data_IF_221727514292
#
_entry.id   IF_221727514292
#
_cell.length_a   1.000
_cell.length_b   1.000
_cell.length_c   1.000
_cell.angle_alpha   90.00
_cell.angle_beta   90.00
_cell.angle_gamma   90.00
#
_symmetry.space_group_name_H-M   'P 1'
#
loop_
_entity.id
_entity.type
_entity.pdbx_description
1 polymer ?
#
# COMPACT_ATOMS: atom_id res chain seq x y z
N UNK A 1 8.38 -56.09 -26.87
CA UNK A 1 7.12 -57.42 -26.62
C UNK A 1 7.46 -58.62 -27.47
N UNK A 2 7.41 -59.54 -26.83
CA UNK A 2 7.00 -60.24 -25.40
C UNK A 2 8.31 -60.24 -24.29
N UNK A 3 8.10 -59.19 -23.13
CA UNK A 3 7.14 -59.94 -21.89
C UNK A 3 8.27 -61.10 -20.86
N UNK A 4 8.27 -60.54 -19.58
CA UNK A 4 8.43 -61.89 -18.28
C UNK A 4 7.88 -62.64 -18.26
N UNK A 5 7.37 -62.96 -17.46
CA UNK A 5 8.85 -63.46 -15.84
C UNK A 5 9.21 -64.85 -15.79
N UNK A 6 9.78 -64.81 -14.45
CA UNK A 6 9.98 -65.56 -13.31
C UNK A 6 10.96 -65.47 -12.38
N UNK A 7 10.75 -65.56 -11.00
CA UNK A 7 11.73 -66.32 -9.71
C UNK A 7 11.43 -67.60 -9.47
N UNK A 8 12.29 -67.81 -8.22
CA UNK A 8 12.25 -67.40 -7.11
C UNK A 8 13.54 -68.08 -6.62
N UNK A 9 13.55 -67.53 -5.15
CA UNK A 9 13.99 -68.57 -4.46
C UNK A 9 15.61 -68.52 -3.76
N UNK A 10 15.42 -68.36 -2.20
CA UNK A 10 16.00 -69.29 -1.31
C UNK A 10 17.52 -69.24 -0.42
N UNK A 11 17.89 -69.14 0.51
CA UNK A 11 18.68 -70.15 1.40
C UNK A 11 19.90 -69.15 1.66
N UNK A 12 20.46 -68.96 3.32
CA UNK A 12 20.10 -69.61 4.32
C UNK A 12 21.19 -69.34 5.43
N UNK A 13 20.92 -69.36 6.73
CA UNK A 13 21.73 -69.22 7.57
C UNK A 13 21.46 -67.72 8.71
N UNK A 14 20.79 -68.05 9.94
CA UNK A 14 20.98 -68.88 10.73
C UNK A 14 22.99 -68.73 11.76
N UNK A 15 22.71 -68.46 13.01
CA UNK A 15 22.20 -69.06 14.44
C UNK A 15 21.77 -68.58 15.55
N UNK A 16 21.53 -68.67 16.49
CA UNK A 16 21.13 -68.55 18.00
C UNK A 16 20.73 -67.35 18.77
N UNK A 17 19.72 -67.65 19.62
CA UNK A 17 19.65 -68.49 20.41
C UNK A 17 19.92 -68.66 21.65
N UNK A 18 19.91 -68.30 23.03
CA UNK A 18 18.25 -68.32 23.58
C UNK A 18 18.94 -67.25 25.07
N UNK A 19 17.66 -67.46 25.99
CA UNK A 19 16.44 -67.95 26.52
C UNK A 19 14.99 -67.16 26.68
N UNK A 20 14.19 -67.97 27.19
CA UNK A 20 13.05 -67.36 28.05
C UNK A 20 13.13 -66.92 30.23
N UNK A 21 11.99 -66.35 30.35
CA UNK A 21 11.07 -66.40 31.16
C UNK A 21 9.94 -64.86 31.13
N UNK A 22 8.81 -65.23 31.01
CA UNK A 22 7.11 -65.91 31.58
C UNK A 22 7.41 -65.48 33.06
N UNK A 23 6.65 -64.76 33.55
CA UNK A 23 4.72 -64.75 33.39
C UNK A 23 4.55 -63.47 34.22
N UNK A 24 3.24 -62.97 33.89
CA UNK A 24 1.65 -63.28 33.37
C UNK A 24 0.61 -62.82 34.06
N UNK A 25 -0.50 -62.26 32.99
CA UNK A 25 -1.60 -61.86 33.68
C UNK A 25 -1.70 -61.09 35.11
N UNK A 26 -3.05 -60.23 34.58
CA UNK A 26 -4.30 -60.38 34.41
C UNK A 26 -5.27 -58.96 35.00
N UNK A 27 -6.27 -58.25 34.52
CA UNK A 27 -7.07 -58.18 33.73
C UNK A 27 -8.10 -57.19 33.55
N UNK A 28 -8.93 -56.34 32.83
CA UNK A 28 -9.91 -55.95 32.84
C UNK A 28 -9.87 -54.49 32.61
N UNK A 29 -10.68 -54.18 31.36
CA UNK A 29 -11.39 -54.56 30.36
C UNK A 29 -12.65 -53.18 30.59
N UNK A 30 -13.02 -52.24 29.61
CA UNK A 30 -14.56 -52.40 28.74
C UNK A 30 -14.04 -51.44 27.71
N UNK A 31 -14.45 -51.62 26.71
CA UNK A 31 -15.03 -50.69 25.44
C UNK A 31 -16.29 -51.42 24.65
N UNK A 32 -16.31 -50.52 23.49
CA UNK A 32 -15.97 -49.67 22.75
C UNK A 32 -17.29 -48.89 22.39
N UNK A 33 -17.19 -47.56 21.89
CA UNK A 33 -18.65 -46.89 20.96
C UNK A 33 -17.84 -45.98 20.08
N UNK A 34 -17.79 -45.99 19.09
CA UNK A 34 -17.75 -44.59 18.23
C UNK A 34 -19.31 -44.79 16.66
N UNK A 35 -19.22 -43.42 16.46
CA UNK A 35 -19.93 -43.11 15.94
C UNK A 35 -19.52 -41.83 14.99
N UNK A 36 -19.18 -41.51 13.40
CA UNK A 36 -19.23 -40.78 12.70
C UNK A 36 -19.71 -39.24 12.57
N UNK A 37 -18.90 -38.20 11.94
CA UNK A 37 -19.70 -36.65 11.97
C UNK A 37 -21.24 -36.40 10.82
N UNK A 38 -22.04 -35.83 11.46
CA UNK A 38 -23.23 -35.11 10.43
C UNK A 38 -23.75 -34.07 10.71
N UNK A 39 -23.94 -33.27 9.73
CA UNK A 39 -24.33 -32.02 10.39
C UNK A 39 -25.60 -31.49 10.50
N UNK A 40 -25.62 -30.19 10.31
CA UNK A 40 -26.59 -29.06 10.14
C UNK A 40 -28.04 -28.66 11.26
N UNK A 41 -28.14 -27.36 11.64
CA UNK A 41 -29.37 -26.78 12.27
C UNK A 41 -28.32 -25.83 13.55
N UNK A 42 -28.96 -24.62 13.56
CA UNK A 42 -29.97 -24.11 12.83
C UNK A 42 -30.97 -22.74 14.07
N UNK A 43 -30.20 -21.72 13.67
CA UNK A 43 -30.52 -20.84 14.43
C UNK A 43 -30.34 -19.44 13.51
N UNK A 44 -31.73 -18.79 13.16
CA UNK A 44 -31.75 -17.41 12.31
C UNK A 44 -32.50 -16.33 13.84
N UNK A 45 -31.99 -15.15 13.62
CA UNK A 45 -32.83 -14.29 14.75
C UNK A 45 -33.91 -13.85 13.76
N UNK A 46 -34.89 -13.66 14.39
CA UNK A 46 -35.98 -12.75 13.53
C UNK A 46 -35.78 -11.24 13.22
N UNK A 47 -36.61 -11.11 12.42
CA UNK A 47 -36.73 -9.40 11.96
C UNK A 47 -37.66 -8.80 12.87
N UNK A 48 -37.08 -7.71 13.28
CA UNK A 48 -38.03 -6.38 13.97
C UNK A 48 -38.81 -5.47 12.51
N UNK A 49 -39.91 -5.68 13.00
CA UNK A 49 -40.74 -4.90 12.59
C UNK A 49 -40.34 -3.29 12.68
N UNK A 50 -41.01 -1.90 11.89
CA UNK A 50 -40.63 -0.68 11.78
C UNK A 50 -41.75 0.38 12.75
N UNK A 51 -41.00 0.87 14.24
CA UNK A 51 -41.88 1.43 14.81
C UNK A 51 -41.64 2.64 14.41
N UNK A 52 -43.60 3.43 14.34
CA UNK A 52 -43.59 4.91 13.74
C UNK A 52 -43.03 5.70 14.83
N UNK A 53 -42.31 6.87 14.63
CA UNK A 53 -42.11 7.67 15.34
C UNK A 53 -43.00 9.18 14.98
N UNK A 54 -44.07 9.56 15.56
CA UNK A 54 -44.92 10.77 15.65
C UNK A 54 -44.23 11.70 15.40
N UNK A 55 -45.14 12.82 15.19
CA UNK A 55 -44.53 14.33 14.36
C UNK A 55 -44.80 15.23 15.89
N UNK A 56 -44.94 16.68 15.29
CA UNK A 56 -45.11 17.67 16.30
C UNK A 56 -43.85 18.17 17.20
N UNK A 57 -43.09 19.08 17.53
CA UNK A 57 -43.55 20.61 17.47
C UNK A 57 -42.67 21.61 16.92
N UNK A 58 -42.71 22.60 16.68
CA UNK A 58 -42.51 23.97 16.05
C UNK A 58 -41.51 24.84 16.77
N UNK A 59 -40.87 25.78 16.96
CA UNK A 59 -39.95 26.56 15.75
C UNK A 59 -38.59 27.49 16.32
N UNK A 60 -38.14 28.46 15.92
CA UNK A 60 -38.27 29.46 15.41
C UNK A 60 -37.80 30.20 14.29
N UNK A 61 -38.17 31.13 13.12
CA UNK A 61 -37.75 31.80 12.16
C UNK A 61 -36.27 32.54 12.51
N UNK A 62 -35.31 32.88 11.34
CA UNK A 62 -34.68 33.70 11.64
C UNK A 62 -34.11 34.64 9.99
N UNK A 63 -34.96 34.84 9.46
CA UNK A 63 -35.18 34.90 7.92
C UNK A 63 -34.17 36.68 8.13
N UNK A 64 -33.05 36.72 7.12
CA UNK A 64 -32.44 37.84 6.61
C UNK A 64 -32.87 38.31 4.74
N UNK A 65 -33.21 38.90 4.33
CA UNK A 65 -33.28 39.04 2.73
C UNK A 65 -33.28 40.48 2.45
N UNK A 66 -32.15 40.58 1.41
CA UNK A 66 -31.72 41.90 0.51
C UNK A 66 -32.75 43.30 0.35
N UNK A 67 -32.19 44.28 1.13
CA UNK A 67 -31.83 45.40 -0.59
C UNK A 67 -31.20 46.58 -0.46
N UNK A 68 -30.62 47.10 -1.29
CA UNK A 68 -30.49 48.70 -1.31
C UNK A 68 -28.52 49.12 -1.31
N UNK A 69 -27.52 49.46 -1.66
CA UNK A 69 -28.28 50.72 -2.57
C UNK A 69 -27.03 51.09 -3.99
N UNK A 70 -27.23 51.45 -5.31
CA UNK A 70 -26.24 52.05 -6.06
C UNK A 70 -26.28 53.61 -5.87
N UNK A 71 -25.41 54.12 -5.34
CA UNK A 71 -25.17 55.48 -5.49
C UNK A 71 -23.55 56.22 -5.40
N UNK A 72 -23.29 56.58 -6.40
CA UNK A 72 -22.09 57.18 -6.70
C UNK A 72 -21.33 58.16 -6.15
N UNK A 73 -20.37 58.43 -6.37
CA UNK A 73 -19.66 59.77 -6.55
C UNK A 73 -18.11 59.94 -7.21
N UNK A 74 -17.81 60.22 -7.80
CA UNK A 74 -16.69 60.87 -8.65
C UNK A 74 -15.86 62.04 -7.34
N UNK A 75 -14.47 61.64 -7.46
CA UNK A 75 -13.36 61.95 -6.58
C UNK A 75 -12.10 61.48 -5.98
N UNK A 76 -11.01 62.23 -6.82
CA UNK A 76 -9.97 62.32 -6.98
C UNK A 76 -9.09 61.28 -6.41
N UNK A 77 -7.72 61.28 -7.74
CA UNK A 77 -6.58 60.23 -7.50
C UNK A 77 -5.78 60.06 -6.55
N UNK A 78 -5.83 58.80 -6.35
CA UNK A 78 -4.55 57.91 -4.92
C UNK A 78 -4.10 56.80 -6.26
N UNK A 79 -2.71 57.33 -6.39
CA UNK A 79 -2.09 55.80 -6.80
C UNK A 79 -1.54 55.05 -6.04
N UNK A 80 -2.43 54.12 -5.26
CA UNK A 80 -2.11 52.48 -5.00
C UNK A 80 -2.40 51.94 -5.98
N UNK A 81 -0.99 51.65 -6.94
CA UNK A 81 -0.90 50.50 -7.16
C UNK A 81 -0.24 48.97 -6.10
N UNK A 82 -2.10 49.01 -6.02
CA UNK A 82 -1.84 47.55 -4.92
C UNK A 82 -1.04 46.00 -6.24
N UNK A 83 0.26 45.53 -6.21
CA UNK A 83 0.61 44.79 -6.77
C UNK A 83 -0.08 43.72 -6.46
N UNK A 84 -1.33 43.21 -6.85
CA UNK A 84 -2.22 41.70 -6.52
C UNK A 84 -1.69 40.69 -7.20
N UNK A 85 -0.29 40.30 -7.05
CA UNK A 85 0.56 39.07 -7.18
C UNK A 85 -0.07 37.94 -6.34
N UNK A 86 -1.28 37.70 -6.73
CA UNK A 86 -2.04 36.54 -6.28
C UNK A 86 -1.34 35.58 -6.97
N UNK A 87 -0.17 34.94 -6.90
CA UNK A 87 0.55 33.95 -7.38
C UNK A 87 -0.78 32.73 -6.91
N UNK A 88 -1.55 32.19 -8.28
CA UNK A 88 -2.06 31.45 -8.22
C UNK A 88 -1.14 29.67 -7.57
N UNK A 89 -1.99 29.08 -6.34
CA UNK A 89 -1.73 28.41 -6.04
C UNK A 89 -0.98 27.34 -7.17
N UNK A 90 -0.01 26.65 -7.93
CA UNK A 90 0.35 25.37 -8.15
C UNK A 90 -0.63 24.55 -8.96
N UNK A 91 -1.82 24.35 -9.62
CA UNK A 91 -2.84 23.84 -10.07
C UNK A 91 -2.23 21.87 -9.60
N UNK A 92 -2.59 21.44 -8.65
CA UNK A 92 -2.01 19.61 -8.46
C UNK A 92 -2.21 19.27 -9.17
N UNK A 93 -1.14 18.64 -9.85
CA UNK A 93 -0.70 17.57 -11.40
C UNK A 93 -1.79 16.37 -10.55
N UNK A 94 -2.83 16.44 -12.20
CA UNK A 94 -4.35 15.41 -12.19
C UNK A 94 -3.18 14.09 -12.06
N UNK A 95 -3.83 13.46 -10.90
CA UNK A 95 -3.58 11.93 -11.11
C UNK A 95 -3.90 11.09 -12.26
N UNK A 96 -3.00 10.70 -12.93
CA UNK A 96 -4.02 9.92 -13.82
C UNK A 96 -4.83 8.71 -13.73
N UNK A 97 -6.26 8.65 -14.23
CA UNK A 97 -6.94 7.60 -14.30
C UNK A 97 -5.89 6.26 -14.07
N UNK A 98 -6.39 5.15 -12.97
CA UNK A 98 -5.79 4.31 -13.46
C UNK A 98 -6.62 3.16 -14.63
N UNK A 99 -6.24 2.40 -15.27
CA UNK A 99 -6.95 1.56 -16.09
C UNK A 99 -7.90 0.51 -15.35
N UNK A 100 -9.52 0.94 -15.65
CA UNK A 100 -10.28 0.32 -14.63
C UNK A 100 -11.74 -0.58 -15.45
N UNK A 101 -11.24 -2.01 -15.82
CA UNK A 101 -12.13 -2.63 -16.29
C UNK A 101 -13.72 -2.82 -15.79
N UNK A 102 -14.87 -2.22 -16.60
CA UNK A 102 -15.98 -2.05 -16.57
C UNK A 102 -16.88 -3.31 -16.60
N UNK A 103 -18.06 -2.98 -15.20
CA UNK A 103 -18.78 -3.86 -15.58
C UNK A 103 -19.10 -4.63 -16.77
N UNK A 104 -19.25 -4.06 -18.03
CA UNK A 104 -19.29 -5.06 -19.67
C UNK A 104 -18.45 -5.24 -20.10
N UNK A 105 -16.81 -4.96 -19.29
CA UNK A 105 -15.66 -5.56 -19.86
C UNK A 105 -15.59 -6.78 -19.17
N UNK A 106 -15.46 -7.31 -17.92
CA UNK A 106 -15.74 -8.18 -17.45
C UNK A 106 -16.96 -9.40 -17.68
N UNK A 107 -17.73 -9.13 -18.06
CA UNK A 107 -18.96 -9.79 -18.16
C UNK A 107 -19.60 -9.64 -17.02
N UNK A 108 -20.02 -8.68 -16.65
CA UNK A 108 -21.37 -8.52 -15.08
C UNK A 108 -22.22 -8.96 -15.89
N UNK A 109 -23.53 -9.64 -14.73
CA UNK A 109 -24.66 -9.64 -14.89
C UNK A 109 -25.92 -8.67 -14.73
N UNK A 110 -26.58 -8.15 -15.13
CA UNK A 110 -27.11 -6.77 -15.11
C UNK A 110 -27.62 -6.86 -13.13
N UNK A 111 -27.75 -5.85 -13.00
CA UNK A 111 -28.20 -5.17 -11.89
C UNK A 111 -29.55 -5.52 -11.82
N UNK A 112 -30.17 -6.40 -10.38
CA UNK A 112 -31.57 -7.21 -10.32
C UNK A 112 -32.91 -5.91 -10.11
N UNK A 113 -31.73 -4.62 -9.61
CA UNK A 113 -33.03 -4.10 -9.35
C UNK A 113 -31.98 -2.36 -9.97
N UNK A 114 -32.43 -1.19 -9.64
CA UNK A 114 -32.00 0.10 -9.57
C UNK A 114 -30.87 -0.06 -8.87
N UNK A 115 -29.96 0.63 -8.82
CA UNK A 115 -28.77 0.93 -7.68
C UNK A 115 -29.17 2.67 -7.63
N UNK A 116 -28.91 3.07 -6.16
CA UNK A 116 -29.03 4.36 -5.83
C UNK A 116 -27.92 4.75 -5.98
N UNK A 117 -27.98 5.81 -5.86
CA UNK A 117 -26.39 7.14 -5.90
C UNK A 117 -26.55 7.92 -4.71
N UNK A 118 -25.32 7.87 -4.01
CA UNK A 118 -25.38 8.94 -2.65
C UNK A 118 -24.48 9.90 -3.84
N UNK A 119 -24.20 11.28 -2.75
CA UNK A 119 -23.13 12.48 -3.10
C UNK A 119 -21.80 11.89 -2.67
N UNK A 120 -21.05 12.93 -2.80
CA UNK A 120 -19.94 12.51 -2.52
C UNK A 120 -19.67 11.67 -1.19
N UNK A 121 -18.35 10.66 -1.62
CA UNK A 121 -17.93 9.87 -0.58
C UNK A 121 -17.15 10.60 0.28
N UNK A 122 -17.38 10.30 1.73
CA UNK A 122 -15.99 10.80 2.74
C UNK A 122 -15.28 9.93 2.84
N UNK A 123 -15.03 8.75 2.51
CA UNK A 123 -13.77 7.44 2.96
C UNK A 123 -13.60 6.71 1.62
N UNK A 124 -12.42 6.29 1.86
CA UNK A 124 -12.52 4.64 1.23
C UNK A 124 -11.99 3.65 2.16
N UNK A 125 -12.41 2.62 2.05
CA UNK A 125 -12.64 1.67 3.14
C UNK A 125 -12.44 0.53 2.08
N UNK A 126 -10.85 -0.40 3.01
CA UNK A 126 -10.11 -1.03 2.27
C UNK A 126 -10.67 -2.49 2.79
N UNK A 127 -11.19 -3.56 1.93
CA UNK A 127 -11.34 -4.81 2.14
C UNK A 127 -10.91 -5.95 1.74
N UNK A 128 -10.68 -7.11 2.26
CA UNK A 128 -10.41 -8.38 1.21
C UNK A 128 -11.11 -9.45 0.76
N UNK A 129 -10.93 -9.95 -0.55
CA UNK A 129 -12.38 -10.59 -0.72
C UNK A 129 -12.72 -11.90 -0.45
N UNK A 130 -12.08 -12.32 0.96
CA UNK A 130 -11.90 -13.70 1.48
C UNK A 130 -11.56 -14.81 1.18
N UNK A 131 -10.69 -14.97 -0.65
CA UNK A 131 -10.58 -15.66 -1.46
C UNK A 131 -9.18 -16.28 -0.64
N UNK A 132 -8.82 -17.47 -1.40
CA UNK A 132 -7.50 -17.65 -0.93
C UNK A 132 -6.51 -17.15 -1.87
N UNK A 133 -5.19 -17.07 -1.33
CA UNK A 133 -4.24 -16.51 -1.62
C UNK A 133 -3.23 -17.08 -3.00
N UNK A 134 -4.43 -17.32 -3.82
CA UNK A 134 -3.52 -18.41 -4.68
C UNK A 134 -2.67 -17.53 -5.87
N UNK A 135 -1.94 -18.45 -6.93
CA UNK A 135 -1.16 -17.64 -7.72
C UNK A 135 -1.78 -17.12 -9.01
N UNK A 136 -2.76 -17.02 -9.77
CA UNK A 136 -3.86 -16.38 -10.62
C UNK A 136 -3.41 -14.95 -10.32
N UNK A 137 -2.52 -14.67 -11.45
CA UNK A 137 -2.73 -13.33 -11.62
C UNK A 137 -2.79 -12.89 -13.31
N UNK A 138 -3.73 -13.50 -14.01
CA UNK A 138 -4.10 -13.37 -15.57
C UNK A 138 -5.16 -12.58 -15.64
N UNK A 139 -5.81 -11.79 -16.59
CA UNK A 139 -6.95 -11.15 -16.76
C UNK A 139 -8.19 -11.74 -16.71
N UNK A 140 -7.76 -12.68 -17.23
CA UNK A 140 -9.43 -14.49 -17.12
C UNK A 140 -9.52 -14.74 -15.28
N UNK A 141 -8.62 -14.60 -14.81
CA UNK A 141 -8.62 -14.94 -13.08
C UNK A 141 -9.16 -13.70 -12.48
N UNK A 142 -9.00 -12.34 -13.22
CA UNK A 142 -9.34 -11.35 -12.21
C UNK A 142 -10.59 -11.01 -12.79
N UNK A 143 -11.57 -11.00 -14.17
CA UNK A 143 -12.95 -11.53 -14.39
C UNK A 143 -13.40 -12.82 -13.54
N UNK A 144 -13.07 -13.36 -13.43
CA UNK A 144 -13.37 -15.26 -12.59
C UNK A 144 -13.74 -14.50 -11.58
N UNK A 145 -12.77 -14.07 -9.99
CA UNK A 145 -13.62 -13.07 -9.11
C UNK A 145 -14.24 -12.92 -8.87
N UNK A 146 -14.12 -11.84 -10.21
CA UNK A 146 -15.65 -10.50 -9.90
C UNK A 146 -16.52 -10.98 -10.39
N UNK A 147 -16.95 -11.98 -11.31
CA UNK A 147 -18.12 -12.80 -11.05
C UNK A 147 -18.45 -13.47 -10.04
N UNK A 148 -17.64 -14.23 -9.90
CA UNK A 148 -17.75 -15.00 -8.04
C UNK A 148 -18.51 -14.02 -6.89
N UNK A 149 -17.63 -12.99 -6.82
CA UNK A 149 -18.26 -12.12 -5.76
C UNK A 149 -19.75 -11.59 -6.30
N UNK A 150 -20.09 -11.24 -7.43
CA UNK A 150 -21.64 -10.84 -8.22
C UNK A 150 -22.01 -11.98 -7.84
N UNK A 151 -22.05 -13.29 -7.98
CA UNK A 151 -22.83 -14.83 -7.88
C UNK A 151 -23.33 -14.52 -6.40
N UNK A 152 -21.78 -14.53 -5.02
CA UNK A 152 -22.12 -14.49 -3.95
C UNK A 152 -22.79 -13.20 -2.99
N UNK A 153 -22.84 -12.74 -3.82
CA UNK A 153 -23.87 -10.92 -3.44
C UNK A 153 -25.18 -11.33 -4.06
N UNK A 154 -25.43 -12.00 -5.79
CA UNK A 154 -26.81 -12.25 -5.76
C UNK A 154 -27.54 -13.40 -4.91
N UNK A 155 -26.77 -14.44 -4.45
CA UNK A 155 -27.29 -15.22 -3.60
C UNK A 155 -27.74 -14.98 -2.25
N UNK A 156 -27.63 -13.80 -1.76
CA UNK A 156 -28.07 -13.29 -0.39
C UNK A 156 -29.03 -11.69 -0.65
N UNK A 157 -29.28 -12.07 -2.13
CA UNK A 157 -30.69 -11.23 -2.36
C UNK A 157 -30.19 -9.90 -2.48
N UNK A 158 -28.94 -9.39 -2.79
CA UNK A 158 -28.56 -8.18 -3.29
C UNK A 158 -28.24 -7.91 -4.49
N UNK A 159 -28.72 -6.65 -5.12
CA UNK A 159 -28.90 -6.60 -6.78
C UNK A 159 -27.63 -6.04 -7.50
N UNK A 160 -26.74 -6.30 -6.56
CA UNK A 160 -25.31 -5.97 -7.26
C UNK A 160 -24.20 -6.54 -6.35
N UNK A 161 -22.69 -6.21 -7.02
CA UNK A 161 -21.76 -6.83 -5.85
C UNK A 161 -22.13 -5.70 -4.87
N UNK A 162 -21.14 -5.68 -3.58
CA UNK A 162 -21.14 -4.80 -2.14
C UNK A 162 -19.80 -3.57 -2.58
N UNK A 163 -19.08 -4.05 -3.08
CA UNK A 163 -18.05 -3.06 -3.32
C UNK A 163 -17.90 -1.86 -4.70
N UNK A 164 -17.21 -1.08 -4.80
CA UNK A 164 -17.41 -0.62 -5.82
C UNK A 164 -15.93 -0.86 -7.18
N UNK A 165 -14.98 -1.33 -6.38
CA UNK A 165 -13.88 -1.40 -6.83
C UNK A 165 -13.20 -3.28 -6.38
N UNK A 166 -12.75 -3.93 -7.36
CA UNK A 166 -11.95 -4.94 -6.89
C UNK A 166 -10.76 -5.13 -7.49
N UNK A 167 -9.37 -5.64 -6.76
CA UNK A 167 -8.38 -5.31 -6.85
C UNK A 167 -7.77 -6.66 -6.99
N UNK A 168 -7.93 -7.30 -8.25
CA UNK A 168 -7.22 -8.78 -8.31
C UNK A 168 -5.63 -8.87 -8.27
N UNK A 169 -5.19 -10.11 -7.89
CA UNK A 169 -3.91 -10.42 -7.59
C UNK A 169 -2.93 -10.35 -8.61
N UNK A 170 -3.41 -9.64 -10.24
CA UNK A 170 -2.37 -9.27 -11.12
C UNK A 170 -2.04 -8.25 -10.88
N UNK A 171 -2.89 -7.39 -9.93
CA UNK A 171 -2.89 -5.64 -10.00
C UNK A 171 -4.28 -5.47 -10.93
N UNK A 172 -5.02 -5.67 -11.34
CA UNK A 172 -5.85 -5.88 -11.88
C UNK A 172 -7.29 -4.69 -11.72
N UNK A 173 -7.77 -3.62 -12.02
CA UNK A 173 -8.97 -3.15 -11.44
C UNK A 173 -10.00 -3.13 -12.11
N UNK A 174 -10.73 -3.38 -11.45
CA UNK A 174 -12.35 -3.81 -11.98
C UNK A 174 -13.35 -3.36 -11.00
N UNK A 175 -14.22 -2.43 -12.03
CA UNK A 175 -15.43 -1.51 -11.78
C UNK A 175 -16.45 -3.23 -10.74
N UNK A 176 -16.55 -3.17 -9.60
CA UNK A 176 -16.99 -4.08 -9.11
C UNK A 176 -18.65 -3.65 -8.96
N UNK A 177 -19.30 -2.65 -8.49
CA UNK A 177 -21.09 -1.94 -8.40
C UNK A 177 -20.91 -1.28 -10.00
N UNK A 178 -22.24 -1.81 -10.24
CA UNK A 178 -22.50 -0.45 -11.85
C UNK A 178 -22.95 0.44 -11.16
N UNK A 179 -22.61 1.34 -12.30
CA UNK A 179 -22.63 2.77 -12.07
C UNK A 179 -21.28 3.76 -10.97
N UNK A 180 -20.67 2.82 -11.34
CA UNK A 180 -19.39 3.17 -10.28
C UNK A 180 -18.44 4.29 -11.17
N UNK A 181 -18.49 3.61 -12.41
CA UNK A 181 -17.56 4.43 -13.47
C UNK A 181 -18.51 6.25 -14.06
N UNK A 182 -20.01 5.78 -13.61
CA UNK A 182 -20.76 6.95 -14.05
C UNK A 182 -20.20 7.39 -13.05
N UNK A 183 -20.07 7.32 -12.18
CA UNK A 183 -19.65 8.41 -10.40
C UNK A 183 -18.42 8.90 -10.84
N UNK A 184 -17.73 8.22 -11.03
CA UNK A 184 -16.33 8.54 -11.11
C UNK A 184 -16.10 10.01 -12.54
N UNK A 185 -17.23 9.85 -13.85
CA UNK A 185 -16.85 10.58 -14.18
C UNK A 185 -17.13 11.88 -14.28
N UNK A 186 -18.24 12.04 -12.83
CA UNK A 186 -18.84 13.32 -12.68
C UNK A 186 -17.88 13.71 -11.15
N UNK A 187 -17.37 13.24 -10.52
CA UNK A 187 -16.94 13.32 -9.04
C UNK A 187 -17.66 13.96 -8.26
N UNK A 188 -18.74 13.78 -8.30
CA UNK A 188 -19.91 14.26 -7.30
C UNK A 188 -20.98 13.15 -6.95
N UNK A 189 -20.86 12.35 -7.39
CA UNK A 189 -21.78 10.81 -6.60
C UNK A 189 -21.13 9.56 -7.36
N UNK A 190 -21.42 9.16 -6.22
CA UNK A 190 -21.61 6.95 -6.26
C UNK A 190 -22.37 6.46 -6.05
N UNK A 191 -22.67 4.93 -6.31
CA UNK A 191 -23.72 4.23 -5.66
C UNK A 191 -23.58 3.27 -4.56
N UNK A 192 -24.66 3.56 -3.69
CA UNK A 192 -24.08 3.48 -2.61
C UNK A 192 -24.24 2.10 -2.56
N UNK A 193 -23.02 1.33 -1.78
CA UNK A 193 -22.87 0.15 -1.67
C UNK A 193 -23.54 -1.01 -0.84
N UNK A 194 -22.99 -1.97 -0.43
CA UNK A 194 -23.36 -2.78 0.38
C UNK A 194 -22.12 -3.51 1.37
N UNK A 195 -21.01 -2.95 1.58
CA UNK A 195 -19.56 -3.37 2.31
C UNK A 195 -19.32 -3.14 3.39
N UNK A 196 -20.32 -1.75 3.94
CA UNK A 196 -20.08 -1.72 5.62
C UNK A 196 -21.54 -1.17 6.05
N UNK A 197 -22.61 -1.83 6.85
CA UNK A 197 -23.73 -1.53 7.72
C UNK A 197 -23.22 0.35 8.32
N UNK A 198 -24.03 0.88 8.00
CA UNK A 198 -24.34 2.44 8.58
C UNK A 198 -23.37 3.22 7.76
N UNK A 199 -22.33 2.28 7.11
CA UNK A 199 -21.05 3.87 5.58
C UNK A 199 -21.43 3.52 4.77
N UNK A 200 -22.35 2.66 4.00
CA UNK A 200 -22.45 2.68 2.45
C UNK A 200 -22.99 3.36 1.63
N UNK A 201 -23.64 4.86 2.42
CA UNK A 201 -23.81 5.82 1.70
C UNK A 201 -23.13 7.10 1.92
N UNK A 202 -21.82 6.88 2.65
CA UNK A 202 -20.99 8.03 2.66
C UNK A 202 -19.53 7.37 2.18
N UNK A 203 -19.37 6.22 1.82
CA UNK A 203 -17.78 5.12 2.01
C UNK A 203 -17.80 4.62 0.30
N UNK A 204 -16.56 4.69 -0.19
CA UNK A 204 -16.58 3.95 -1.32
C UNK A 204 -15.60 2.59 -0.99
N UNK A 205 -15.84 1.14 -0.98
CA UNK A 205 -15.25 0.17 -1.01
C UNK A 205 -14.52 -0.66 -1.98
N UNK A 206 -13.45 -1.04 -1.39
CA UNK A 206 -12.26 -1.95 -2.13
C UNK A 206 -12.02 -2.95 -2.35
N UNK A 207 -12.50 -4.03 -2.41
CA UNK A 207 -12.17 -5.55 -2.31
C UNK A 207 -10.47 -5.58 -2.96
N UNK A 208 -9.72 -6.18 -1.84
CA UNK A 208 -8.59 -6.61 -2.24
C UNK A 208 -8.54 -8.40 -2.60
N UNK A 209 -7.96 -8.87 -3.45
CA UNK A 209 -8.16 -10.50 -3.83
C UNK A 209 -6.89 -11.11 -2.75
N UNK A 210 -7.55 -11.53 -2.12
CA UNK A 210 -7.03 -12.42 -0.71
C UNK A 210 -7.61 -12.56 0.56
N UNK A 211 -6.87 -13.10 1.45
CA UNK A 211 -7.46 -13.36 2.95
C UNK A 211 -6.31 -12.11 3.71
N UNK A 212 -5.21 -11.96 3.45
CA UNK A 212 -3.97 -11.45 4.08
C UNK A 212 -3.55 -11.51 5.72
N UNK A 213 -4.16 -12.59 6.13
CA UNK A 213 -3.89 -13.42 7.58
C UNK A 213 -2.52 -13.12 7.71
N UNK A 214 -2.22 -14.03 6.48
CA UNK A 214 -0.35 -14.75 6.63
C UNK A 214 0.12 -14.50 5.14
N UNK A 215 -0.36 -14.00 4.27
CA UNK A 215 0.62 -13.57 3.35
C UNK A 215 0.40 -12.23 3.02
N UNK A 216 1.37 -11.48 2.27
CA UNK A 216 1.32 -9.98 1.95
C UNK A 216 0.25 -9.79 0.56
N UNK A 217 -0.36 -8.66 0.11
CA UNK A 217 -0.35 -8.36 -0.95
C UNK A 217 0.58 -8.15 -1.83
N UNK A 218 -0.05 -8.77 -3.23
CA UNK A 218 1.47 -9.10 -4.29
C UNK A 218 2.05 -7.50 -4.37
N UNK A 219 2.82 -6.85 -5.36
CA UNK A 219 3.63 -6.11 -5.96
C UNK A 219 2.52 -5.27 -6.69
N UNK A 220 1.83 -6.00 -7.29
CA UNK A 220 0.97 -5.09 -8.30
C UNK A 220 -0.10 -5.10 -8.00
N UNK A 221 -0.69 -6.00 -6.85
CA UNK A 221 -1.99 -5.55 -6.21
C UNK A 221 -1.91 -4.65 -5.12
N UNK A 222 -0.61 -4.26 -4.58
CA UNK A 222 -0.04 -3.00 -3.88
C UNK A 222 -0.08 -1.20 -4.70
N UNK A 223 0.81 -1.76 -5.82
CA UNK A 223 0.35 -0.77 -6.61
C UNK A 223 -0.63 -0.20 -7.45
N UNK A 224 -1.90 -0.82 -8.16
CA UNK A 224 -2.65 -0.66 -8.07
C UNK A 224 -3.53 -0.23 -6.86
N UNK A 225 -3.68 -0.80 -5.72
CA UNK A 225 -4.61 -0.38 -4.97
C UNK A 225 -4.47 1.15 -4.11
N UNK A 226 -3.06 1.33 -4.63
CA UNK A 226 -2.22 2.80 -4.37
C UNK A 226 -2.62 3.62 -5.35
N UNK A 227 -2.33 3.69 -6.91
CA UNK A 227 -3.30 3.76 -7.89
C UNK A 227 -4.74 4.12 -7.87
N UNK A 228 -5.55 3.51 -7.57
CA UNK A 228 -6.84 3.49 -7.15
C UNK A 228 -7.68 4.35 -6.27
N UNK A 229 -6.76 4.84 -4.91
CA UNK A 229 -7.16 4.96 -3.91
C UNK A 229 -6.58 6.85 -4.55
N UNK A 230 -5.14 6.94 -4.25
CA UNK A 230 -5.14 8.34 -5.28
C UNK A 230 -5.81 8.83 -6.02
N UNK A 231 -6.52 8.07 -7.29
CA UNK A 231 -7.47 8.91 -8.10
C UNK A 231 -8.88 9.32 -7.14
N UNK A 232 -9.03 7.94 -6.53
CA UNK A 232 -10.48 8.23 -6.05
C UNK A 232 -9.95 9.75 -4.86
N UNK A 233 -9.49 9.74 -3.86
CA UNK A 233 -9.20 10.79 -3.29
C UNK A 233 -8.84 12.11 -4.36
N UNK A 234 -8.40 12.23 -5.22
CA UNK A 234 -8.54 13.59 -5.94
C UNK A 234 -9.33 14.04 -6.71
N UNK A 235 -10.58 12.84 -7.17
CA UNK A 235 -11.81 12.60 -7.72
C UNK A 235 -12.94 13.35 -7.24
N UNK A 236 -12.80 12.66 -5.53
CA UNK A 236 -13.97 13.37 -4.46
C UNK A 236 -13.56 14.14 -3.57
N UNK A 237 -11.98 14.31 -3.47
CA UNK A 237 -11.74 15.12 -2.47
C UNK A 237 -11.83 14.79 -0.88
N UNK A 238 -11.03 13.12 -0.54
CA UNK A 238 -11.11 12.59 0.58
C UNK A 238 -9.48 12.61 0.87
N UNK A 239 -9.88 13.40 2.02
CA UNK A 239 -8.20 13.34 2.70
C UNK A 239 -7.41 11.48 2.66
N UNK A 240 -6.26 11.54 2.41
CA UNK A 240 -6.07 10.31 2.71
C UNK A 240 -5.59 9.48 4.11
N UNK A 241 -5.82 10.42 5.05
CA UNK A 241 -6.17 10.12 6.47
C UNK A 241 -7.81 9.07 6.50
N UNK A 242 -8.85 9.58 5.61
CA UNK A 242 -9.66 8.96 5.65
C UNK A 242 -10.04 7.41 4.29
N UNK A 243 -8.50 6.44 4.42
CA UNK A 243 -8.29 5.48 3.87
C UNK A 243 -8.49 4.62 5.33
N UNK A 244 -9.22 3.89 5.17
CA UNK A 244 -9.50 2.96 6.48
C UNK A 244 -9.53 1.41 5.86
N UNK A 245 -9.56 0.26 6.76
CA UNK A 245 -9.75 -1.05 6.72
C UNK A 245 -11.07 -1.54 7.07
N UNK A 246 -12.17 -2.55 6.89
CA UNK A 246 -13.19 -2.80 7.09
C UNK A 246 -13.18 -2.63 8.66
N UNK A 247 -11.92 -3.56 8.93
CA UNK A 247 -11.98 -3.12 10.94
C UNK A 247 -12.08 -1.87 11.40
N UNK A 248 -11.97 -0.65 10.87
CA UNK A 248 -11.95 0.24 11.73
C UNK A 248 -13.80 0.69 11.83
N UNK A 249 -14.66 0.01 11.14
CA UNK A 249 -15.66 0.41 10.88
C UNK A 249 -16.67 -0.68 11.56
N UNK A 250 -16.45 -1.94 11.59
CA UNK A 250 -17.11 -2.75 12.34
C UNK A 250 -16.35 -4.22 12.88
N UNK A 251 -16.54 -4.91 13.78
CA UNK A 251 -16.47 -6.33 13.94
C UNK A 251 -15.94 -7.27 13.41
N UNK A 252 -14.86 -7.38 12.45
CA UNK A 252 -14.12 -8.31 11.02
C UNK A 252 -12.69 -8.12 10.93
N UNK A 253 -11.98 -9.30 10.99
CA UNK A 253 -10.81 -10.09 10.18
C UNK A 253 -10.65 -9.09 9.29
N UNK A 254 -11.36 -8.30 8.30
CA UNK A 254 -11.29 -7.73 6.76
C UNK A 254 -10.47 -6.73 7.27
N UNK A 255 -9.64 -6.11 6.89
CA UNK A 255 -9.01 -6.70 5.17
C UNK A 255 -7.82 -7.66 5.68
N UNK A 256 -7.85 -8.53 6.63
CA UNK A 256 -6.81 -9.06 7.14
C UNK A 256 -5.22 -8.57 7.92
N UNK A 257 -4.62 -9.27 8.54
CA UNK A 257 -3.64 -8.57 9.48
C UNK A 257 -2.57 -7.31 8.55
N UNK A 258 -2.04 -8.54 7.46
CA UNK A 258 -0.77 -7.57 7.12
C UNK A 258 -1.80 -6.78 6.09
N UNK A 259 -2.49 -7.06 5.80
CA UNK A 259 -3.11 -5.94 5.30
C UNK A 259 -3.76 -4.53 6.09
N UNK A 260 -4.56 -4.92 6.72
CA UNK A 260 -5.03 -3.91 7.84
C UNK A 260 -3.22 -3.31 8.64
N UNK A 261 -2.33 -3.46 9.02
CA UNK A 261 -0.68 -3.41 9.32
C UNK A 261 -0.43 -2.24 8.22
N UNK A 262 -0.68 -2.54 7.31
CA UNK A 262 -0.22 -1.67 5.47
C UNK A 262 -0.91 -0.21 5.34
N UNK A 263 -2.26 -0.13 6.14
CA UNK A 263 -3.00 0.82 5.83
C UNK A 263 -2.21 1.79 6.13
N UNK A 264 -1.28 2.53 6.82
CA UNK A 264 -0.40 3.60 7.27
C UNK A 264 0.33 3.58 6.15
N UNK A 265 1.26 2.58 5.43
CA UNK A 265 1.96 2.74 4.27
C UNK A 265 0.91 3.14 2.95
N UNK A 266 0.02 3.09 3.09
CA UNK A 266 -1.00 2.70 2.20
C UNK A 266 -1.57 4.72 2.01
N UNK A 267 -2.15 5.51 3.10
CA UNK A 267 -2.26 6.38 2.97
C UNK A 267 -0.79 7.43 2.81
N UNK A 268 0.42 7.15 3.45
CA UNK A 268 1.52 7.79 2.79
C UNK A 268 2.14 7.70 1.26
N UNK A 269 1.74 6.33 0.93
CA UNK A 269 1.98 6.24 -0.71
C UNK A 269 0.71 7.66 -1.46
N UNK A 270 -0.17 7.15 -0.98
CA UNK A 270 -1.65 7.68 -1.63
C UNK A 270 -1.27 9.46 -1.25
N UNK A 271 -0.91 10.17 -0.05
CA UNK A 271 -0.27 11.08 -0.44
C UNK A 271 0.59 11.71 -1.13
N UNK A 272 1.93 10.92 -1.05
CA UNK A 272 2.84 10.93 -1.76
C UNK A 272 2.35 11.47 -3.22
N UNK A 273 1.24 10.48 -3.92
CA UNK A 273 0.74 10.49 -5.15
C UNK A 273 -0.21 12.29 -5.71
N UNK A 274 -0.84 12.31 -4.07
CA UNK A 274 -1.68 13.75 -4.16
C UNK A 274 -0.84 15.21 -3.93
N UNK A 275 0.15 14.79 -3.30
CA UNK A 275 1.13 15.96 -2.96
C UNK A 275 2.18 16.81 -4.51
N UNK A 276 1.70 16.06 -5.35
CA UNK A 276 2.48 17.08 -6.93
C UNK A 276 3.72 16.99 -6.30
N UNK A 277 4.81 15.86 -6.51
CA UNK A 277 6.15 15.58 -6.92
C UNK A 277 7.10 15.62 -5.76
N UNK A 278 7.57 14.19 -5.42
CA UNK A 278 8.67 14.13 -4.37
C UNK A 278 8.37 13.55 -2.96
N UNK A 279 8.67 12.38 -2.95
CA UNK A 279 8.65 11.31 -1.95
C UNK A 279 8.20 10.00 -2.42
N UNK A 280 7.66 9.33 -3.72
CA UNK A 280 7.96 8.34 -4.18
C UNK A 280 8.94 7.26 -4.05
N UNK A 281 9.45 6.84 -3.42
CA UNK A 281 10.57 5.46 -3.22
C UNK A 281 10.47 5.44 -5.28
N UNK A 282 11.25 5.96 -6.32
CA UNK A 282 11.57 5.89 -7.68
C UNK A 282 12.25 4.66 -7.95
N UNK A 283 11.04 3.70 -8.73
CA UNK A 283 11.87 1.96 -8.61
C UNK A 283 12.85 2.34 -9.79
N UNK A 284 12.60 3.70 -10.91
CA UNK A 284 13.53 3.41 -11.77
C UNK A 284 14.87 3.95 -11.49
N UNK A 285 14.80 4.53 -10.27
CA UNK A 285 16.36 5.12 -9.60
C UNK A 285 17.11 3.86 -9.50
N UNK A 286 18.27 3.75 -9.91
CA UNK A 286 19.16 3.04 -9.71
C UNK A 286 20.10 2.91 -8.64
N UNK A 287 19.29 2.68 -7.47
CA UNK A 287 19.87 2.78 -6.24
C UNK A 287 20.27 1.32 -5.92
N UNK A 288 21.42 1.01 -4.83
CA UNK A 288 22.35 -0.54 -4.56
C UNK A 288 21.32 -0.89 -3.43
N UNK A 289 21.36 -2.06 -4.20
CA UNK A 289 20.93 -2.81 -2.77
C UNK A 289 22.09 -3.44 -1.97
N UNK A 290 21.82 -2.76 -0.74
CA UNK A 290 23.19 -3.71 0.17
C UNK A 290 22.56 -3.75 1.21
N UNK A 291 23.33 -5.10 1.37
CA UNK A 291 22.75 -6.06 2.48
C UNK A 291 24.52 -6.86 3.09
N UNK A 292 23.97 -7.89 4.01
CA UNK A 292 24.96 -8.88 4.61
C UNK A 292 25.83 -9.11 3.82
N UNK A 293 27.49 -9.07 3.50
CA UNK A 293 28.49 -9.59 2.82
C UNK A 293 28.72 -8.04 1.46
N UNK A 294 28.46 -7.51 1.46
CA UNK A 294 28.49 -6.18 0.95
C UNK A 294 29.45 -5.31 1.23
N UNK A 295 30.69 -4.97 0.26
CA UNK A 295 32.12 -4.21 0.72
C UNK A 295 32.22 -2.33 -0.29
N UNK A 296 33.27 -1.91 0.47
CA UNK A 296 33.63 -0.92 -0.34
C UNK A 296 32.89 0.37 -0.28
N UNK A 297 32.96 1.41 -0.68
CA UNK A 297 32.83 2.75 -0.59
C UNK A 297 31.03 3.16 -0.67
N UNK A 298 30.45 2.25 -1.63
CA UNK A 298 28.86 2.56 -1.11
C UNK A 298 28.06 1.94 0.37
N UNK A 299 29.12 1.11 0.81
CA UNK A 299 28.77 0.48 2.80
C UNK A 299 29.38 1.64 3.52
N UNK A 300 30.77 2.20 2.94
CA UNK A 300 30.85 3.55 3.94
C UNK A 300 30.19 4.51 3.42
N UNK A 301 29.44 5.14 2.28
CA UNK A 301 28.40 6.26 2.32
C UNK A 301 27.22 5.74 2.80
N UNK A 302 26.79 4.74 3.12
CA UNK A 302 25.69 4.16 4.00
C UNK A 302 25.87 4.05 5.29
N UNK A 303 27.31 3.50 5.87
CA UNK A 303 27.70 3.65 6.87
C UNK A 303 27.54 5.35 7.90
N UNK A 304 28.43 6.01 7.20
CA UNK A 304 27.97 7.59 7.30
C UNK A 304 26.50 8.28 7.50
N UNK A 305 26.05 7.79 6.06
CA UNK A 305 24.98 8.48 6.32
C UNK A 305 23.86 7.83 7.38
N UNK A 306 23.88 6.49 7.61
CA UNK A 306 23.38 5.72 9.02
C UNK A 306 23.90 6.80 10.60
N UNK A 307 25.22 6.93 10.37
CA UNK A 307 25.40 7.99 11.46
C UNK A 307 25.02 9.51 11.47
N UNK A 308 24.67 9.98 10.26
CA UNK A 308 24.43 11.13 10.63
C UNK A 308 22.99 11.43 10.56
N UNK A 309 22.18 9.81 10.71
CA UNK A 309 20.91 9.73 11.36
C UNK A 309 20.95 9.71 13.11
N UNK A 310 21.81 9.90 13.77
CA UNK A 310 22.06 9.71 14.76
C UNK A 310 22.35 8.33 15.48
N UNK A 311 22.71 7.41 14.34
CA UNK A 311 23.19 6.27 14.70
C UNK A 311 24.66 5.77 15.18
N UNK A 312 24.91 5.17 16.40
CA UNK A 312 26.31 4.28 16.58
C UNK A 312 26.44 3.36 15.43
N UNK A 313 28.02 3.62 15.32
CA UNK A 313 28.17 2.38 13.63
C UNK A 313 29.79 2.78 13.56
N UNK A 314 30.32 1.48 13.28
CA UNK A 314 31.67 1.50 13.01
C UNK A 314 31.42 2.32 11.38
N UNK A 315 32.71 2.49 10.77
CA UNK A 315 32.74 2.66 9.17
C UNK A 315 33.75 2.33 9.00
N UNK A 316 33.85 0.84 8.23
CA UNK A 316 34.97 -0.17 8.04
C UNK A 316 34.26 -0.59 6.51
N UNK A 317 33.61 0.16 5.94
CA UNK A 317 33.12 -0.43 4.44
C UNK A 317 32.16 -1.67 3.90
N UNK A 318 32.24 -2.75 4.99
CA UNK A 318 31.54 -3.80 5.50
C UNK A 318 30.07 -4.09 6.10
N UNK A 319 29.49 -5.02 5.27
CA UNK A 319 27.80 -4.73 5.86
C UNK A 319 27.84 -6.12 6.40
N UNK A 320 28.41 -5.96 7.52
CA UNK A 320 28.46 -6.96 8.41
C UNK A 320 26.98 -7.29 9.50
N UNK A 321 27.31 -8.30 10.32
CA UNK A 321 26.22 -8.23 11.26
C UNK A 321 25.55 -7.39 11.93
N UNK A 322 26.58 -6.18 12.37
CA UNK A 322 26.14 -5.02 13.26
C UNK A 322 25.82 -4.11 12.27
N UNK A 323 26.07 -3.73 11.22
CA UNK A 323 26.27 -2.96 9.99
C UNK A 323 24.24 -3.25 9.64
N UNK A 324 24.12 -4.40 9.52
CA UNK A 324 22.44 -4.94 9.57
C UNK A 324 21.63 -4.72 10.67
N UNK A 325 22.24 -4.41 11.85
CA UNK A 325 21.05 -4.85 12.99
C UNK A 325 21.30 -3.28 13.13
N UNK A 326 21.67 -2.47 12.69
CA UNK A 326 21.90 -0.92 12.48
C UNK A 326 20.79 -0.48 11.51
N UNK A 327 20.84 -1.11 10.72
CA UNK A 327 19.85 -0.79 9.30
C UNK A 327 18.45 -1.36 9.49
N UNK A 328 18.26 -2.35 9.91
CA UNK A 328 16.96 -2.68 11.32
C UNK A 328 16.55 -2.04 11.77
N UNK A 329 17.31 -1.24 12.69
CA UNK A 329 16.71 0.13 13.83
C UNK A 329 16.45 0.59 13.08
N UNK A 330 16.65 1.42 12.16
CA UNK A 330 16.87 2.84 11.48
C UNK A 330 15.51 2.44 10.46
N UNK A 331 15.27 1.45 10.17
CA UNK A 331 13.99 1.22 9.07
C UNK A 331 12.91 0.93 10.17
N UNK A 332 12.96 0.75 11.71
CA UNK A 332 11.95 0.51 12.42
C UNK A 332 11.12 1.88 12.82
N UNK A 333 12.53 2.87 13.36
CA UNK A 333 12.46 4.12 13.15
C UNK A 333 11.78 4.89 12.89
N UNK A 334 12.02 4.32 11.41
CA UNK A 334 11.70 5.65 10.30
C UNK A 334 9.83 4.54 9.38
N UNK A 335 9.91 4.08 10.11
CA UNK A 335 8.18 2.87 9.72
C UNK A 335 7.70 2.57 8.52
N UNK A 336 9.01 1.67 8.45
CA UNK A 336 9.48 1.23 6.99
C UNK A 336 9.75 -0.21 7.38
N UNK A 337 9.67 -1.00 6.49
CA UNK A 337 9.93 -2.77 6.38
C UNK A 337 11.28 -3.13 7.06
N UNK A 338 11.40 -3.78 8.02
CA UNK A 338 12.76 -3.79 8.87
C UNK A 338 13.36 -5.25 8.58
N UNK A 339 13.96 -5.32 7.07
CA UNK A 339 14.21 -6.17 6.44
C UNK A 339 16.14 -6.26 6.34
N UNK A 340 16.58 -5.17 6.98
CA UNK A 340 18.29 -5.19 7.17
C UNK A 340 18.74 -4.87 5.73
N UNK A 341 18.00 -4.39 4.92
CA UNK A 341 18.56 -4.32 3.40
C UNK A 341 18.55 -2.89 3.17
N UNK A 342 19.36 -1.94 2.97
CA UNK A 342 19.61 -0.96 2.23
C UNK A 342 18.90 -0.82 1.24
N UNK A 343 17.81 -1.40 0.56
CA UNK A 343 17.37 -1.13 -0.75
C UNK A 343 16.63 0.73 -0.41
N UNK A 344 15.82 0.87 -2.08
CA UNK A 344 15.23 2.28 -2.25
C UNK A 344 14.09 2.79 -1.11
N UNK A 345 13.75 1.85 -0.44
CA UNK A 345 12.68 2.27 0.24
C UNK A 345 13.50 3.44 1.43
N UNK A 346 14.85 2.21 1.88
CA UNK A 346 15.56 2.69 3.02
C UNK A 346 16.20 3.37 2.62
N UNK A 347 16.82 3.87 1.41
CA UNK A 347 17.52 4.84 0.83
C UNK A 347 16.12 6.21 1.28
N UNK A 348 15.84 6.54 0.63
CA UNK A 348 14.41 7.28 -0.10
C UNK A 348 14.06 7.79 1.43
N UNK A 349 13.81 6.83 2.71
CA UNK A 349 12.96 7.54 4.03
C UNK A 349 13.99 8.11 4.88
N UNK A 350 14.30 9.40 4.73
CA UNK A 350 15.49 9.91 4.25
C UNK A 350 16.90 9.11 4.74
N UNK A 351 17.57 8.56 4.03
CA UNK A 351 18.81 7.97 4.98
C UNK A 351 19.90 9.21 4.11
N UNK A 352 19.31 8.89 2.72
CA UNK A 352 20.07 9.80 1.07
C UNK A 352 19.24 11.16 1.50
N UNK A 353 20.07 12.06 2.37
CA UNK A 353 19.31 13.59 2.78
C UNK A 353 19.80 14.39 1.57
N UNK A 354 18.77 15.39 1.21
CA UNK A 354 19.53 15.99 0.78
C UNK A 354 20.51 17.30 0.88
N UNK A 355 21.70 17.28 0.38
CA UNK A 355 22.77 18.41 1.06
C UNK A 355 23.05 19.57 -0.55
N UNK A 356 23.22 20.48 0.21
CA UNK A 356 23.80 21.85 -0.78
C UNK A 356 24.77 22.49 0.04
N UNK A 357 25.95 23.20 -0.80
CA UNK A 357 26.98 24.25 0.17
C UNK A 357 26.32 24.70 1.36
N UNK A 358 27.30 24.57 1.94
CA UNK A 358 27.22 25.18 3.48
C UNK A 358 26.93 23.95 4.44
N UNK A 359 26.26 22.86 3.65
CA UNK A 359 25.97 21.26 4.94
C UNK A 359 27.20 20.96 5.34
N UNK A 360 27.17 20.65 6.57
CA UNK A 360 28.50 19.68 7.29
C UNK A 360 28.04 18.30 7.78
N UNK A 361 29.43 17.84 8.08
CA UNK A 361 28.93 16.47 9.10
C UNK A 361 29.26 15.26 7.95
N UNK A 362 28.76 14.05 8.98
CA UNK A 362 28.66 12.71 8.40
C UNK A 362 28.43 12.26 6.82
N UNK A 363 27.01 13.12 6.78
CA UNK A 363 25.80 12.63 5.51
C UNK A 363 27.27 13.46 4.30
N UNK A 364 28.11 14.73 4.69
CA UNK A 364 29.04 15.64 3.54
C UNK A 364 30.18 14.63 3.57
N UNK A 365 30.83 13.95 4.43
CA UNK A 365 32.05 13.01 4.27
C UNK A 365 31.22 11.85 3.76
N UNK A 366 30.17 11.51 3.61
CA UNK A 366 29.70 10.45 2.69
C UNK A 366 29.33 10.73 1.19
N UNK A 367 29.05 12.14 0.91
CA UNK A 367 29.42 12.33 -0.34
C UNK A 367 30.86 12.85 -1.16
N UNK A 368 31.42 13.33 -0.12
CA UNK A 368 32.89 13.45 -0.79
C UNK A 368 33.99 12.26 -1.03
N UNK A 369 33.35 11.31 -0.13
CA UNK A 369 33.99 9.64 -0.02
C UNK A 369 33.55 8.84 -1.78
N UNK A 370 32.02 9.71 -1.68
CA UNK A 370 31.42 8.76 -2.85
C UNK A 370 32.30 9.37 -4.17
N UNK A 371 31.84 11.27 -4.09
CA UNK A 371 32.83 11.85 -5.29
C UNK A 371 33.97 11.05 -5.40
N UNK A 372 35.08 11.36 -4.42
CA UNK A 372 36.35 10.57 -4.55
C UNK A 372 36.55 9.32 -5.35
N UNK A 373 35.73 8.46 -5.53
CA UNK A 373 35.09 6.95 -5.75
C UNK A 373 34.82 7.36 -6.84
N UNK A 374 34.50 8.60 -7.53
CA UNK A 374 33.58 8.60 -8.73
C UNK A 374 35.23 9.66 -9.72
N UNK A 375 36.46 9.73 -9.14
CA UNK A 375 37.38 9.79 -9.70
C UNK A 375 37.39 11.64 -9.44
N UNK A 376 36.88 12.41 -8.40
CA UNK A 376 36.86 13.92 -8.04
C UNK A 376 37.97 13.86 -6.81
N UNK A 377 38.87 14.91 -7.09
CA UNK A 377 39.84 15.01 -5.61
C UNK A 377 39.89 15.84 -4.91
N UNK A 378 38.91 15.63 -3.68
CA UNK A 378 38.40 16.21 -2.66
C UNK A 378 39.22 15.21 -1.37
N UNK A 379 39.06 16.46 -0.78
CA UNK A 379 39.48 16.15 0.89
C UNK A 379 38.00 15.90 1.65
N UNK A 380 37.90 14.70 2.60
CA UNK A 380 37.24 14.39 3.06
C UNK A 380 37.00 15.10 4.53
N UNK A 381 36.64 16.12 4.62
CA UNK A 381 36.45 17.06 5.92
C UNK A 381 34.94 17.25 6.29
N UNK A 382 34.40 16.67 5.47
CA UNK A 382 32.66 17.11 6.04
C UNK A 382 32.20 18.24 5.73
N UNK A 383 32.65 19.14 5.04
CA UNK A 383 32.58 20.16 5.02
C UNK A 383 32.10 20.19 3.18
N UNK A 384 30.73 21.31 3.32
CA UNK A 384 30.63 21.19 2.02
C UNK A 384 30.68 22.87 0.89
N UNK A 385 31.84 22.68 1.20
CA UNK A 385 32.51 23.93 0.80
C UNK A 385 32.71 24.14 -0.96
N UNK A 386 33.15 25.05 -1.56
CA UNK A 386 33.20 25.45 -3.11
C UNK A 386 33.89 24.53 -3.67
N UNK A 387 35.06 23.82 -3.10
CA UNK A 387 35.20 22.06 -3.66
C UNK A 387 34.31 21.32 -3.95
N UNK A 388 33.90 20.86 -3.05
CA UNK A 388 32.31 20.20 -3.24
C UNK A 388 31.38 20.79 -4.16
N UNK A 389 31.25 21.73 -3.64
CA UNK A 389 29.95 22.13 -5.15
C UNK A 389 30.65 21.95 -6.32
N UNK A 390 31.79 22.31 -6.68
CA UNK A 390 32.17 22.24 -8.24
C UNK A 390 32.15 20.93 -8.41
N UNK A 391 32.64 19.98 -7.65
CA UNK A 391 32.57 18.74 -7.54
C UNK A 391 30.98 17.93 -8.04
N UNK A 392 30.53 18.20 -7.36
CA UNK A 392 28.70 18.06 -7.53
C UNK A 392 28.28 18.43 -8.83
N UNK A 393 28.46 19.53 -9.25
CA UNK A 393 28.13 20.20 -10.49
C UNK A 393 28.93 19.56 -11.84
N UNK A 394 30.06 19.41 -11.36
CA UNK A 394 30.77 18.48 -12.60
C UNK A 394 30.35 16.96 -12.44
N UNK A 395 29.99 16.45 -11.43
CA UNK A 395 29.36 15.30 -11.68
C UNK A 395 27.95 15.28 -12.34
N UNK A 396 27.02 16.00 -11.82
CA UNK A 396 25.63 16.07 -12.65
C UNK A 396 26.03 16.52 -14.22
N UNK A 397 26.81 17.35 -14.55
CA UNK A 397 27.25 17.40 -16.15
C UNK A 397 27.44 16.32 -16.44
N UNK A 398 28.59 15.92 -15.76
CA UNK A 398 28.81 14.18 -16.69
C UNK A 398 27.81 13.22 -16.39
N UNK A 399 27.09 12.94 -16.19
CA UNK A 399 25.62 12.15 -15.83
C UNK A 399 23.86 12.82 -16.45
N UNK A 400 24.04 13.70 -17.04
CA UNK A 400 23.11 14.55 -17.42
C UNK A 400 22.06 14.71 -16.90
N UNK A 401 22.32 15.27 -15.58
CA UNK A 401 21.41 15.43 -14.46
C UNK A 401 21.49 17.19 -14.68
N UNK A 402 20.30 17.61 -13.80
CA UNK A 402 20.03 18.80 -13.44
C UNK A 402 21.31 19.47 -13.05
N UNK A 403 21.79 20.69 -13.32
CA UNK A 403 23.02 21.29 -12.57
C UNK A 403 22.97 22.02 -11.67
N UNK A 404 22.01 21.77 -10.73
CA UNK A 404 22.15 22.66 -9.49
C UNK A 404 23.04 22.62 -8.36
N UNK A 405 24.16 21.75 -8.13
CA UNK A 405 24.39 21.77 -6.89
C UNK A 405 23.71 21.04 -6.15
N UNK A 406 22.80 20.59 -5.87
CA UNK A 406 22.37 20.25 -5.13
C UNK A 406 22.11 18.59 -5.21
N UNK A 407 22.40 17.95 -3.69
CA UNK A 407 22.55 16.39 -4.00
C UNK A 407 21.32 15.53 -3.90
N UNK A 408 20.82 16.00 -4.24
CA UNK A 408 18.79 15.03 -3.77
C UNK A 408 19.17 14.01 -4.20
N UNK A 409 17.68 12.96 -3.95
CA UNK A 409 17.52 11.79 -4.52
C UNK A 409 18.02 11.23 -5.51
N UNK A 410 18.17 11.80 -6.80
CA UNK A 410 18.17 11.48 -8.21
C UNK A 410 19.73 11.51 -8.49
N UNK A 411 20.73 12.48 -7.94
CA UNK A 411 22.22 12.68 -7.52
C UNK A 411 22.35 11.39 -6.88
N UNK A 412 22.54 11.15 -5.56
CA UNK A 412 22.73 10.02 -4.73
C UNK A 412 22.54 8.60 -5.47
N UNK A 413 21.09 8.10 -6.23
CA UNK A 413 20.88 6.92 -6.69
C UNK A 413 22.18 6.59 -7.87
N UNK A 414 22.54 7.98 -8.46
CA UNK A 414 22.96 7.92 -9.85
C UNK A 414 24.83 7.80 -8.86
N UNK A 415 25.15 8.35 -8.03
CA UNK A 415 26.51 8.40 -7.77
C UNK A 415 27.08 6.79 -7.18
N UNK A 416 25.35 6.47 -5.99
CA UNK A 416 25.67 5.30 -5.18
C UNK A 416 26.00 3.93 -6.25
N UNK A 417 25.08 4.33 -7.81
CA UNK A 417 24.92 3.17 -8.33
C UNK A 417 26.45 2.25 -9.14
#
# INVERSE_FOLDING_TARGET
>A
MPDAPHGPDLGAGAHGAHDHHRHGHSAGGHGPGGHGPDALGGHGPDPLEPGAASAAERASEGRLSRRMLFGGMLGVAGAFALAGGGAASPALAAVSRPSIISCASWGAAAARSAISMSSTPQRIVVHHTASSNGTGTTLAAAHSIARNIQQWHFARGWPDTGQHFTVARGGYILEGRHRTLEGLATGRSFPIGAHVAGYNSTSLGIETEGTFTSVQPTSAQWSSLVSLCAYLCQTYGIAPSSIVGHRNLGSTLCPGDLLYARLGELRNAVAARLGGGGGGVDTSRPWPNLRRGATGFRVTAAQRLLRHSGRSITIDGSFGPATESVVIAFQRAKGIVADGVIGPQTWESPLAVTLQQGASGAAVQALQGALSARGHSLVVDGSFGPATLSAVRAYQSSRGLAVDGSVGPVTWAHLLR
#
